data_IF_359789265950
#
_entry.id   IF_359789265950
#
_cell.length_a   1.000
_cell.length_b   1.000
_cell.length_c   1.000
_cell.angle_alpha   90.00
_cell.angle_beta   90.00
_cell.angle_gamma   90.00
#
_symmetry.space_group_name_H-M   'P 1'
#
loop_
_entity.id
_entity.type
_entity.pdbx_description
1 polymer ?
#
# COMPACT_ATOMS: atom_id res chain seq x y z
N UNK A 1 1.49 3.87 3.58
CA UNK A 1 1.75 3.31 4.12
C UNK A 1 2.64 2.85 3.80
N UNK A 2 2.57 1.40 3.55
CA UNK A 2 3.64 0.35 3.57
C UNK A 2 4.89 0.45 2.41
N UNK A 3 4.09 1.00 1.48
CA UNK A 3 5.61 1.20 0.19
C UNK A 3 6.47 2.17 0.82
N UNK A 4 5.96 3.30 1.21
CA UNK A 4 6.60 4.26 2.08
C UNK A 4 7.67 4.21 3.01
N UNK A 5 7.37 2.81 3.96
CA UNK A 5 8.06 2.20 5.04
C UNK A 5 8.89 1.43 4.53
N UNK A 6 8.59 0.57 3.64
CA UNK A 6 9.02 -0.28 3.14
C UNK A 6 9.96 -0.28 2.16
N UNK A 7 9.26 0.23 0.80
CA UNK A 7 9.49 -0.17 -0.39
C UNK A 7 8.65 -1.37 -0.86
N UNK A 8 9.55 -2.07 -2.00
CA UNK A 8 8.20 -2.82 -2.80
C UNK A 8 9.00 -4.20 -2.23
N UNK A 9 8.32 -5.58 -1.91
CA UNK A 9 9.13 -6.44 -1.85
C UNK A 9 9.58 -7.15 -3.60
N UNK A 10 10.47 -8.42 -3.61
CA UNK A 10 10.63 -8.65 -4.73
C UNK A 10 9.98 -10.41 -4.99
N UNK A 11 9.32 -10.25 -6.40
CA UNK A 11 8.29 -11.20 -6.54
C UNK A 11 9.08 -12.35 -7.24
N UNK A 12 9.28 -13.21 -7.98
CA UNK A 12 9.25 -14.13 -8.86
C UNK A 12 8.18 -14.21 -9.96
N UNK A 13 8.06 -14.15 -11.19
CA UNK A 13 7.25 -14.62 -11.96
C UNK A 13 7.99 -15.36 -13.24
N UNK A 14 6.99 -16.31 -13.96
CA UNK A 14 7.64 -16.76 -15.11
C UNK A 14 6.77 -16.24 -16.86
N UNK A 15 6.20 -15.14 -16.34
CA UNK A 15 5.55 -15.03 -17.60
C UNK A 15 6.47 -14.11 -18.86
N UNK A 16 6.88 -14.87 -19.48
CA UNK A 16 7.90 -14.31 -20.50
C UNK A 16 9.19 -15.06 -20.62
N UNK A 17 8.81 -16.04 -19.40
CA UNK A 17 10.46 -16.16 -18.61
C UNK A 17 10.70 -15.85 -17.41
N UNK A 18 11.56 -16.42 -16.59
CA UNK A 18 11.89 -16.82 -15.21
C UNK A 18 12.65 -15.69 -14.91
N UNK A 19 12.14 -14.67 -14.12
CA UNK A 19 12.23 -13.04 -13.83
C UNK A 19 11.57 -12.85 -12.34
N UNK A 20 12.49 -11.65 -11.36
CA UNK A 20 12.73 -10.70 -10.41
C UNK A 20 11.52 -9.47 -10.64
N UNK A 21 9.91 -9.17 -10.34
CA UNK A 21 9.45 -7.84 -10.76
C UNK A 21 9.54 -7.45 -9.09
N UNK A 22 9.32 -6.27 -8.65
CA UNK A 22 8.67 -5.34 -7.59
C UNK A 22 7.26 -5.71 -7.09
N UNK A 23 7.28 -6.02 -6.37
CA UNK A 23 5.47 -6.35 -6.04
C UNK A 23 4.83 -5.82 -4.45
N UNK A 24 3.56 -5.63 -4.76
CA UNK A 24 3.15 -5.02 -2.98
C UNK A 24 3.91 -5.89 -2.01
N UNK A 25 4.02 -4.88 -1.01
CA UNK A 25 4.88 -5.39 0.19
C UNK A 25 3.92 -5.89 1.15
N UNK A 26 2.41 -5.32 1.18
CA UNK A 26 1.63 -6.04 2.02
C UNK A 26 0.72 -6.81 1.47
N UNK A 27 0.47 -7.87 2.56
CA UNK A 27 -0.05 -8.77 2.92
C UNK A 27 -1.76 -9.13 3.37
N UNK A 28 -2.44 -10.10 2.73
CA UNK A 28 -3.69 -9.62 2.74
C UNK A 28 -4.19 -9.83 4.56
N UNK A 29 -3.41 -10.74 5.61
CA UNK A 29 -3.70 -10.58 6.93
C UNK A 29 -3.28 -9.20 7.63
N UNK A 30 -2.22 -8.27 6.93
CA UNK A 30 -2.02 -7.42 6.97
C UNK A 30 -3.23 -6.07 6.68
N UNK A 31 -3.49 -6.28 5.65
CA UNK A 31 -4.46 -5.43 4.99
C UNK A 31 -6.21 -5.49 5.78
N UNK A 32 -6.14 -6.52 6.01
CA UNK A 32 -7.66 -6.43 6.45
C UNK A 32 -8.33 -6.15 7.73
N UNK A 33 -7.44 -6.61 8.76
CA UNK A 33 -7.60 -5.35 10.15
C UNK A 33 -7.11 -3.50 10.00
N UNK A 34 -6.36 -3.46 8.95
CA UNK A 34 -5.75 -2.09 9.05
C UNK A 34 -6.99 -1.44 8.53
N UNK A 35 -7.46 -1.73 7.33
CA UNK A 35 -8.81 -1.35 6.33
C UNK A 35 -10.10 -1.25 7.77
N UNK A 36 -9.86 -2.11 8.67
CA UNK A 36 -10.94 -2.28 9.44
C UNK A 36 -10.91 -0.75 10.43
N UNK A 37 -9.69 -1.05 10.68
CA UNK A 37 -9.30 0.18 12.00
C UNK A 37 -9.29 1.76 11.36
N UNK A 38 -9.26 1.67 9.92
CA UNK A 38 -9.35 3.11 9.17
C UNK A 38 -11.00 3.50 8.53
N UNK A 39 -11.41 2.54 8.72
CA UNK A 39 -13.31 2.60 8.27
C UNK A 39 -14.33 2.63 9.54
N UNK A 40 -13.52 2.26 10.50
CA UNK A 40 -14.22 1.90 11.44
C UNK A 40 -15.28 2.85 12.09
N UNK A 41 -16.85 2.83 11.95
CA UNK A 41 -17.54 3.69 12.46
C UNK A 41 -18.12 4.56 11.62
N UNK A 42 -17.17 4.72 10.44
CA UNK A 42 -17.64 5.49 8.96
C UNK A 42 -18.64 5.20 8.56
N UNK A 43 -19.87 5.80 8.20
CA UNK A 43 -20.72 5.83 7.31
C UNK A 43 -21.00 6.75 6.40
N UNK A 44 -20.46 7.23 4.83
CA UNK A 44 -19.97 7.89 4.39
C UNK A 44 -21.84 8.50 4.21
N UNK A 45 -21.99 10.10 3.98
CA UNK A 45 -22.60 10.93 3.78
C UNK A 45 -23.20 10.96 5.20
N UNK A 46 -23.36 10.76 6.51
CA UNK A 46 -24.22 10.72 7.62
C UNK A 46 -23.01 11.11 8.65
N UNK A 47 -23.31 12.29 9.09
CA UNK A 47 -22.77 13.07 10.05
C UNK A 47 -21.49 13.79 9.86
N UNK A 48 -20.79 13.34 10.71
CA UNK A 48 -19.34 14.07 10.38
C UNK A 48 -17.98 13.42 10.18
N UNK A 49 -18.56 12.36 8.79
CA UNK A 49 -18.21 11.11 8.57
C UNK A 49 -16.80 11.01 7.87
N UNK A 50 -16.01 12.24 7.57
CA UNK A 50 -14.56 13.18 6.47
C UNK A 50 -14.11 13.15 7.98
N UNK A 51 -14.73 13.71 9.15
CA UNK A 51 -13.56 14.47 10.49
C UNK A 51 -13.29 12.90 10.83
N UNK A 52 -14.38 11.63 11.35
CA UNK A 52 -14.12 10.18 11.75
C UNK A 52 -13.08 9.66 10.86
N UNK A 53 -13.26 9.78 9.52
CA UNK A 53 -12.16 8.54 8.73
C UNK A 53 -10.53 9.60 8.78
N UNK A 54 -10.31 10.81 8.89
CA UNK A 54 -9.41 11.24 9.27
C UNK A 54 -9.09 11.30 10.50
N UNK A 55 -9.84 11.00 11.84
CA UNK A 55 -8.97 10.97 12.94
C UNK A 55 -8.79 9.10 12.94
N UNK A 56 -9.45 8.10 12.32
CA UNK A 56 -9.29 6.82 12.59
C UNK A 56 -7.58 6.80 11.44
N UNK A 57 -7.67 7.46 10.72
CA UNK A 57 -5.68 7.83 9.75
C UNK A 57 -5.20 8.10 10.43
N UNK A 58 -5.59 9.00 11.33
CA UNK A 58 -3.96 9.40 11.89
C UNK A 58 -4.23 8.54 13.35
N UNK A 59 -5.10 7.84 13.58
CA UNK A 59 -4.89 6.77 14.98
C UNK A 59 -4.20 5.60 14.11
N UNK A 60 -4.34 5.64 13.05
CA UNK A 60 -3.83 4.36 12.42
C UNK A 60 -2.18 4.26 11.76
N UNK A 61 -2.21 5.65 11.48
CA UNK A 61 -0.68 6.25 11.15
C UNK A 61 0.29 6.22 12.52
N UNK A 62 -0.22 6.25 13.54
CA UNK A 62 0.85 6.43 14.97
C UNK A 62 0.65 5.07 15.40
N UNK A 63 -0.37 4.00 15.03
CA UNK A 63 0.02 2.69 15.38
C UNK A 63 1.06 2.18 14.48
N UNK A 64 0.87 2.33 13.40
CA UNK A 64 1.74 1.68 12.41
C UNK A 64 3.22 2.36 12.91
N UNK A 65 3.61 3.48 12.83
CA UNK A 65 5.07 3.89 13.38
C UNK A 65 5.47 3.59 14.37
N UNK A 66 4.52 2.67 15.30
CA UNK A 66 4.80 2.05 16.85
C UNK A 66 5.33 0.40 16.54
N UNK A 67 4.58 0.00 15.30
CA UNK A 67 5.05 -1.52 15.00
C UNK A 67 6.76 -1.78 15.12
N UNK A 68 6.90 -3.22 16.01
CA UNK A 68 8.17 -3.40 15.51
C UNK A 68 8.55 -3.75 14.35
N UNK A 69 8.17 -4.26 13.04
CA UNK A 69 8.40 -3.86 11.79
C UNK A 69 8.90 -2.86 11.52
N UNK A 70 8.03 -1.71 11.83
CA UNK A 70 8.64 -0.64 11.62
C UNK A 70 9.89 0.25 12.17
N UNK A 71 9.79 0.27 13.49
CA UNK A 71 10.85 0.51 14.54
C UNK A 71 12.18 0.00 13.68
N UNK A 72 12.28 -1.35 13.69
CA UNK A 72 13.39 -2.28 13.33
C UNK A 72 13.75 -1.48 11.94
N UNK A 73 12.68 -1.55 10.53
CA UNK A 73 13.54 -0.79 9.47
C UNK A 73 13.47 0.65 9.35
N UNK A 74 13.41 1.59 10.47
CA UNK A 74 13.72 3.09 10.25
C UNK A 74 13.83 3.16 11.67
N UNK A 75 15.38 3.26 12.23
CA UNK A 75 16.35 3.61 13.73
C UNK A 75 15.38 5.09 13.84
N UNK A 76 15.19 5.31 15.58
CA UNK A 76 14.62 6.68 15.72
C UNK A 76 16.17 7.32 15.75
N UNK A 77 17.27 6.75 15.60
CA UNK A 77 18.51 7.46 15.83
C UNK A 77 18.68 8.12 14.80
N UNK A 78 18.01 7.92 13.33
CA UNK A 78 18.34 8.91 12.28
C UNK A 78 17.86 10.38 12.65
N UNK A 79 18.49 11.16 11.58
CA UNK A 79 17.75 12.31 11.36
C UNK A 79 16.51 12.59 11.07
N UNK A 80 16.07 13.72 11.09
CA UNK A 80 14.40 14.14 10.10
C UNK A 80 14.87 13.86 8.77
N UNK A 81 16.02 14.71 8.37
CA UNK A 81 16.08 14.32 6.59
C UNK A 81 16.35 12.87 6.51
N UNK A 82 17.10 11.98 7.24
CA UNK A 82 17.57 11.11 6.27
C UNK A 82 16.02 9.91 6.70
N UNK A 83 15.64 10.30 7.73
CA UNK A 83 14.12 9.69 7.48
C UNK A 83 12.91 9.50 6.49
N UNK A 84 13.32 11.04 6.08
CA UNK A 84 11.93 11.64 5.01
C UNK A 84 12.78 11.15 3.59
N UNK A 85 14.09 11.05 3.43
CA UNK A 85 14.61 10.28 2.22
C UNK A 85 14.72 9.26 2.28
N UNK A 86 14.59 8.38 3.14
CA UNK A 86 14.39 7.09 3.28
C UNK A 86 13.15 6.46 3.16
N UNK A 87 12.21 7.52 3.26
CA UNK A 87 10.65 7.76 3.49
C UNK A 87 10.23 7.24 1.80
N UNK A 88 11.08 8.85 1.13
CA UNK A 88 10.78 9.04 -0.15
C UNK A 88 11.57 8.12 -1.24
N UNK A 89 12.40 7.35 -0.92
CA UNK A 89 13.46 6.47 -1.47
C UNK A 89 12.71 5.13 -1.24
N UNK A 90 11.99 4.77 -0.35
CA UNK A 90 11.14 3.73 -0.43
C UNK A 90 9.90 3.94 -1.51
N UNK A 91 8.94 4.54 -1.59
CA UNK A 91 8.04 5.57 -2.00
C UNK A 91 8.37 5.29 -3.60
N UNK A 92 9.82 5.38 -4.14
CA UNK A 92 10.15 5.51 -5.46
C UNK A 92 9.35 6.72 -5.87
N UNK A 93 9.52 8.00 -4.98
CA UNK A 93 8.72 8.96 -5.47
C UNK A 93 10.18 10.25 -5.97
N UNK A 94 10.99 10.94 -6.46
CA UNK A 94 11.36 12.38 -6.31
C UNK A 94 10.74 13.36 -5.74
N UNK A 95 10.76 13.60 -4.18
CA UNK A 95 9.72 14.80 -3.67
C UNK A 95 10.16 16.40 -4.83
N UNK A 96 9.54 16.89 -4.50
CA UNK A 96 9.24 18.89 -4.30
C UNK A 96 10.04 19.04 -3.64
N UNK A 97 10.79 20.05 -3.42
CA UNK A 97 11.88 20.62 -2.13
C UNK A 97 10.56 21.47 -1.18
N UNK A 98 9.46 21.20 -1.78
CA UNK A 98 8.24 21.74 -0.94
C UNK A 98 7.60 20.52 0.26
N UNK A 99 7.76 19.38 -0.40
CA UNK A 99 6.96 18.11 -0.32
C UNK A 99 8.17 17.82 0.92
N UNK A 100 9.43 17.29 0.26
CA UNK A 100 10.02 17.30 1.30
C UNK A 100 10.80 17.86 2.87
N UNK A 101 10.24 19.43 2.37
CA UNK A 101 10.52 20.28 3.23
C UNK A 101 9.38 20.35 4.21
N UNK A 102 8.30 20.19 3.87
CA UNK A 102 7.19 19.52 4.91
C UNK A 102 7.06 18.70 5.85
N UNK A 103 7.36 17.63 5.28
CA UNK A 103 7.61 15.86 6.25
C UNK A 103 8.88 16.41 6.92
N UNK A 104 9.98 17.14 6.47
CA UNK A 104 10.89 17.35 7.77
C UNK A 104 10.62 18.65 8.92
N UNK A 105 9.42 19.66 8.47
CA UNK A 105 9.08 20.14 9.63
C UNK A 105 8.67 19.74 10.64
N UNK A 106 7.76 18.63 10.22
CA UNK A 106 7.14 17.64 11.19
C UNK A 106 7.64 17.44 12.88
N UNK A 107 8.83 17.34 12.49
CA UNK A 107 10.02 17.14 13.58
C UNK A 107 10.62 18.70 14.20
N UNK A 108 10.64 19.74 14.14
CA UNK A 108 10.61 20.89 14.17
C UNK A 108 12.43 21.07 14.24
N UNK A 109 12.67 21.35 15.36
CA UNK A 109 14.02 21.45 15.88
C UNK A 109 14.84 20.00 16.28
N UNK A 110 13.89 18.89 16.19
CA UNK A 110 14.51 17.83 17.05
C UNK A 110 15.69 17.33 15.91
N UNK A 111 16.53 16.60 16.35
CA UNK A 111 17.95 16.33 15.92
C UNK A 111 17.94 14.75 15.76
N UNK A 112 16.84 13.66 15.92
CA UNK A 112 16.55 12.32 15.62
C UNK A 112 14.77 12.48 15.64
N UNK A 113 14.57 10.93 15.26
CA UNK A 113 13.33 10.60 14.93
C UNK A 113 12.49 10.22 16.09
N UNK A 114 12.65 10.29 17.27
CA UNK A 114 12.22 9.14 18.54
C UNK A 114 10.86 9.78 18.96
N UNK A 115 10.22 11.18 18.25
CA UNK A 115 9.05 11.66 18.58
C UNK A 115 8.07 10.66 17.43
N UNK A 116 7.44 10.05 17.85
CA UNK A 116 6.05 9.10 17.70
C UNK A 116 5.11 10.27 16.80
N UNK A 117 4.88 11.09 17.29
CA UNK A 117 3.52 11.77 16.60
C UNK A 117 4.21 12.66 15.33
N UNK A 118 5.56 13.21 15.04
CA UNK A 118 5.91 13.33 13.91
C UNK A 118 6.27 12.35 13.16
N UNK A 119 6.91 11.13 13.53
CA UNK A 119 7.13 9.92 12.22
C UNK A 119 5.85 9.46 11.54
N UNK A 120 4.67 9.59 12.64
CA UNK A 120 3.44 9.53 11.90
C UNK A 120 2.75 10.36 10.95
N UNK A 121 3.61 11.81 11.35
CA UNK A 121 2.46 12.52 10.34
C UNK A 121 3.86 12.84 8.94
N UNK A 122 5.22 12.74 9.43
CA UNK A 122 5.95 12.72 8.11
C UNK A 122 5.52 11.34 7.48
N UNK A 123 5.42 10.17 7.82
CA UNK A 123 5.10 8.75 7.16
C UNK A 123 3.87 9.08 6.53
N UNK A 124 2.66 9.94 6.25
CA UNK A 124 1.31 10.40 6.15
C UNK A 124 1.75 11.30 4.97
N UNK A 125 2.57 12.19 5.46
CA UNK A 125 2.88 13.38 3.78
C UNK A 125 3.39 12.55 2.71
N UNK A 126 4.19 11.84 2.76
CA UNK A 126 5.01 10.79 1.75
C UNK A 126 3.63 9.49 1.24
N UNK A 127 3.55 9.31 2.15
CA UNK A 127 2.40 8.56 1.93
C UNK A 127 1.14 8.34 0.84
N UNK A 128 0.35 9.61 1.46
CA UNK A 128 -0.89 10.38 0.81
C UNK A 128 -0.05 11.61 -0.65
N UNK A 129 1.26 11.16 -0.83
CA UNK A 129 1.80 12.15 -2.04
C UNK A 129 1.28 11.33 -4.05
N UNK A 130 0.91 12.39 -4.06
CA UNK A 130 -0.32 12.23 -4.93
C UNK A 130 0.95 11.59 -6.39
N UNK A 131 1.77 11.61 -6.62
CA UNK A 131 2.93 11.03 -7.02
C UNK A 131 2.92 9.55 -6.94
N UNK A 132 3.17 9.02 -5.47
CA UNK A 132 3.05 7.84 -5.01
C UNK A 132 1.63 6.94 -5.62
N UNK A 133 0.25 7.99 -4.69
CA UNK A 133 -0.80 7.64 -5.14
C UNK A 133 -1.29 6.96 -6.83
N UNK A 134 -0.44 7.92 -8.15
CA UNK A 134 -0.54 7.63 -9.41
C UNK A 134 0.08 6.14 -10.07
N UNK A 135 1.24 6.20 -8.81
CA UNK A 135 2.20 5.17 -9.36
C UNK A 135 2.04 3.73 -8.94
N UNK A 136 1.00 4.07 -7.95
CA UNK A 136 0.71 2.82 -7.35
C UNK A 136 -0.96 2.14 -7.66
N UNK A 137 -1.29 3.19 -8.08
CA UNK A 137 -2.75 2.75 -8.52
C UNK A 137 -2.97 1.66 -9.21
N UNK A 138 -2.96 1.10 -10.14
CA UNK A 138 -2.88 0.41 -11.08
C UNK A 138 -2.32 -1.15 -10.66
N UNK A 139 -1.10 -1.32 -9.44
CA UNK A 139 -0.35 -2.04 -8.55
C UNK A 139 -1.32 -2.39 -7.55
N UNK A 140 -2.16 -1.47 -6.69
CA UNK A 140 -2.98 -1.88 -5.71
C UNK A 140 -3.97 -2.51 -6.13
N UNK A 141 -4.78 -2.03 -7.07
CA UNK A 141 -5.83 -2.31 -7.82
C UNK A 141 -6.34 -3.84 -8.14
N UNK A 142 -5.09 -4.16 -8.62
CA UNK A 142 -5.13 -5.72 -9.13
C UNK A 142 -4.79 -6.34 -7.99
N UNK A 143 -3.49 -5.56 -6.87
CA UNK A 143 -3.84 -6.62 -5.30
C UNK A 143 -5.63 -6.75 -4.72
N UNK A 144 -5.92 -4.96 -4.80
CA UNK A 144 -7.30 -5.40 -4.40
C UNK A 144 -8.28 -6.92 -5.26
N UNK A 145 -8.54 -7.27 -6.31
CA UNK A 145 -8.54 -8.36 -6.76
C UNK A 145 -8.66 -9.48 -6.26
N UNK A 146 -6.88 -10.13 -5.87
CA UNK A 146 -7.19 -11.17 -4.87
C UNK A 146 -7.74 -11.06 -3.81
N UNK A 147 -7.34 -9.76 -3.03
CA UNK A 147 -8.09 -9.72 -1.11
C UNK A 147 -9.25 -10.19 -1.41
N UNK A 148 -9.88 -8.82 -2.37
CA UNK A 148 -11.52 -8.86 -2.26
C UNK A 148 -12.05 -10.05 -2.65
N UNK A 149 -11.86 -10.42 -4.21
CA UNK A 149 -12.62 -11.62 -4.37
C UNK A 149 -12.03 -12.81 -3.95
N UNK A 150 -10.83 -12.90 -3.88
CA UNK A 150 -9.85 -14.50 -3.71
C UNK A 150 -9.47 -14.50 -2.38
N UNK A 151 -9.61 -13.21 -1.43
CA UNK A 151 -9.33 -13.55 -0.28
C UNK A 151 -7.96 -14.21 0.39
N UNK A 152 -6.36 -14.01 -0.36
CA UNK A 152 -5.56 -14.49 -0.41
C UNK A 152 -4.09 -13.68 -0.95
N UNK A 153 -3.28 -14.07 -1.03
CA UNK A 153 -1.97 -13.62 -1.13
C UNK A 153 -2.33 -13.33 -3.10
N UNK A 154 -1.58 -13.19 -4.29
CA UNK A 154 -1.21 -13.76 -5.71
C UNK A 154 -0.62 -14.40 -5.35
N UNK A 155 0.50 -14.35 -3.92
CA UNK A 155 1.50 -16.37 -4.25
C UNK A 155 1.41 -17.36 -3.42
N UNK A 156 -0.09 -17.27 -2.72
CA UNK A 156 -1.13 -18.16 -1.64
C UNK A 156 -0.96 -18.96 -2.09
N UNK A 157 -0.88 -20.44 -1.27
CA UNK A 157 -0.82 -22.09 -2.19
C UNK A 157 -1.81 -22.28 -3.51
N UNK A 158 -2.39 -21.86 -3.61
CA UNK A 158 -2.55 -22.23 -5.18
C UNK A 158 -1.76 -21.89 -6.59
N UNK A 159 -0.96 -20.98 -6.38
CA UNK A 159 0.32 -20.91 -6.99
C UNK A 159 1.67 -20.29 -6.14
N UNK A 160 2.57 -20.47 -6.98
CA UNK A 160 3.57 -20.52 -6.64
C UNK A 160 4.83 -19.35 -6.49
N UNK A 161 3.64 -18.46 -7.48
CA UNK A 161 4.90 -17.24 -7.76
C UNK A 161 3.35 -15.85 -7.78
N UNK A 162 4.17 -14.57 -8.56
CA UNK A 162 3.33 -13.39 -9.00
C UNK A 162 3.43 -13.35 -10.48
N UNK A 163 3.36 -14.83 -11.37
CA UNK A 163 2.89 -14.74 -12.34
C UNK A 163 1.50 -14.22 -13.36
N UNK A 164 1.10 -14.45 -12.20
CA UNK A 164 -1.04 -14.37 -12.45
C UNK A 164 -1.09 -12.68 -11.65
N UNK A 165 -0.24 -12.26 -11.02
CA UNK A 165 -0.79 -10.73 -10.58
C UNK A 165 0.33 -9.48 -11.44
N UNK A 166 1.59 -10.23 -12.32
CA UNK A 166 2.31 -9.43 -13.71
C UNK A 166 1.17 -9.74 -14.81
N UNK A 167 0.33 -10.44 -15.14
CA UNK A 167 0.17 -10.84 -16.07
C UNK A 167 -1.04 -9.40 -16.66
N UNK A 168 -1.88 -9.52 -15.37
CA UNK A 168 -2.95 -8.92 -14.99
C UNK A 168 -2.76 -7.48 -14.66
N UNK A 169 -1.10 -7.31 -14.11
CA UNK A 169 -0.99 -5.79 -14.10
C UNK A 169 -0.50 -5.18 -15.51
N UNK A 170 -0.29 -6.18 -16.37
CA UNK A 170 0.46 -6.17 -17.99
C UNK A 170 -0.83 -5.49 -18.49
N UNK A 171 -2.28 -6.67 -18.34
CA UNK A 171 -3.21 -6.35 -19.20
C UNK A 171 -3.51 -4.93 -18.89
N UNK A 172 -3.95 -4.16 -17.46
CA UNK A 172 -4.54 -3.18 -17.03
C UNK A 172 -3.51 -2.00 -17.53
N UNK A 173 -2.03 -2.01 -17.57
CA UNK A 173 -0.96 -1.00 -17.80
C UNK A 173 -1.78 -1.03 -19.69
N UNK A 174 -1.89 -2.06 -20.27
CA UNK A 174 -2.01 -2.15 -21.91
C UNK A 174 -3.37 -1.14 -21.98
N UNK A 175 -4.75 -1.04 -21.20
CA UNK A 175 -6.14 -0.71 -21.32
C UNK A 175 -5.79 0.78 -20.79
N UNK A 176 -4.55 1.33 -20.14
CA UNK A 176 -3.88 2.48 -19.78
C UNK A 176 -5.51 2.56 -18.61
N UNK A 177 -4.95 1.60 -17.25
CA UNK A 177 -5.62 1.77 -16.20
C UNK A 177 -7.39 1.41 -16.69
N UNK A 178 -8.02 1.41 -17.39
CA UNK A 178 -9.26 0.44 -17.66
C UNK A 178 -9.59 -0.60 -17.68
N UNK A 179 -9.79 -0.78 -16.12
CA UNK A 179 -10.47 -2.49 -15.58
C UNK A 179 -11.26 -2.85 -16.67
N UNK A 180 -12.29 -1.89 -17.38
CA UNK A 180 -13.76 -2.63 -17.66
C UNK A 180 -12.95 -3.13 -19.10
N UNK A 181 -12.44 -2.49 -19.91
CA UNK A 181 -11.29 -2.98 -21.11
C UNK A 181 -10.70 -4.27 -20.74
N UNK A 182 -10.10 -4.03 -19.83
CA UNK A 182 -9.28 -5.18 -19.49
C UNK A 182 -9.52 -6.84 -18.87
N UNK A 183 -11.08 -6.03 -18.93
CA UNK A 183 -11.91 -7.58 -18.32
C UNK A 183 -11.70 -8.38 -16.84
N UNK A 184 -10.92 -7.38 -15.64
CA UNK A 184 -10.07 -7.71 -15.05
C UNK A 184 -11.39 -8.47 -13.99
N UNK A 185 -11.81 -7.14 -13.57
CA UNK A 185 -13.04 -8.00 -12.51
C UNK A 185 -13.67 -8.99 -12.50
N UNK A 186 -14.46 -9.12 -14.13
CA UNK A 186 -15.10 -10.02 -14.90
C UNK A 186 -14.19 -11.48 -14.30
N UNK A 187 -12.58 -11.62 -14.86
CA UNK A 187 -12.52 -12.59 -14.93
C UNK A 187 -12.01 -13.15 -13.84
N UNK A 188 -11.85 -12.66 -12.65
CA UNK A 188 -11.96 -12.50 -11.16
C UNK A 188 -13.09 -13.43 -10.75
N UNK A 189 -14.10 -12.85 -10.61
CA UNK A 189 -15.81 -13.17 -10.43
C UNK A 189 -16.39 -14.62 -11.52
N UNK A 190 -15.77 -14.74 -12.31
CA UNK A 190 -15.75 -15.92 -13.36
C UNK A 190 -14.81 -17.03 -13.35
N UNK A 191 -13.72 -16.96 -12.54
CA UNK A 191 -12.67 -17.35 -12.33
C UNK A 191 -12.99 -18.75 -11.53
N UNK A 192 -12.27 -20.47 -12.03
CA UNK A 192 -12.56 -21.44 -11.71
C UNK A 192 -12.80 -21.29 -10.21
N UNK A 193 -11.21 -20.65 -9.54
CA UNK A 193 -11.28 -20.80 -7.91
C UNK A 193 -12.47 -20.25 -7.45
N UNK A 194 -12.81 -18.68 -8.07
CA UNK A 194 -13.90 -18.08 -7.24
C UNK A 194 -15.22 -18.99 -6.99
N UNK A 195 -15.45 -19.51 -8.43
CA UNK A 195 -16.64 -20.52 -8.83
C UNK A 195 -16.71 -21.36 -7.49
N UNK A 196 -15.54 -22.49 -7.49
CA UNK A 196 -15.51 -23.26 -6.37
C UNK A 196 -15.61 -23.41 -5.09
N UNK A 197 -14.89 -21.72 -4.31
CA UNK A 197 -15.14 -21.44 -3.35
C UNK A 197 -16.10 -20.55 -2.72
N UNK A 198 -16.81 -19.52 -3.68
CA UNK A 198 -18.20 -19.04 -3.15
C UNK A 198 -18.66 -18.72 -4.02
N UNK A 199 -19.07 -19.88 -5.40
CA UNK A 199 -20.09 -19.40 -6.23
C UNK A 199 -21.09 -20.60 -5.65
N UNK A 200 -22.18 -20.39 -6.05
CA UNK A 200 -23.51 -21.09 -5.95
C UNK A 200 -23.41 -22.40 -5.67
N UNK A 201 -23.72 -23.33 -5.16
CA UNK A 201 -23.91 -25.08 -5.31
C UNK A 201 -24.65 -25.58 -6.76
#
# INVERSE_FOLDING_TARGET
MYKAAYGSASGASTLGGAHQLPVPIVRFNEFLPDTQQIGQGVVVNVGNWQQQLENNKQAFALDFVQRSRFTSALATTLTPAQFVDQLFSNAGVTPTTGDRQAAINEFGSATNTSDVAARSRALRDVAENATLNSQEFNRAFVLMQFFGYLRRNPNDPQDTDYTGYEFWLNKLNQFNGNFVAAEMVKAFITSTEYRQRFGPP
#
